data_IF_009180320637
#
_entry.id   IF_009180320637
#
_cell.length_a   1.000
_cell.length_b   1.000
_cell.length_c   1.000
_cell.angle_alpha   90.00
_cell.angle_beta   90.00
_cell.angle_gamma   90.00
#
_symmetry.space_group_name_H-M   'P 1'
#
loop_
_entity.id
_entity.type
_entity.pdbx_description
1 polymer ?
#
# COMPACT_ATOMS: atom_id res chain seq x y z
N UNK A 1 15.44 5.62 5.76
CA UNK A 1 14.57 6.05 4.75
C UNK A 1 13.40 6.20 6.03
N UNK A 2 12.93 7.30 6.58
CA UNK A 2 11.76 7.65 7.27
C UNK A 2 10.64 7.64 6.49
N UNK A 3 9.62 6.83 6.80
CA UNK A 3 7.95 6.44 6.57
C UNK A 3 7.38 7.70 7.36
N UNK A 4 6.50 8.45 6.46
CA UNK A 4 5.38 8.74 7.40
C UNK A 4 4.22 8.37 6.75
N UNK A 5 3.26 7.66 7.37
CA UNK A 5 1.99 6.91 6.73
C UNK A 5 1.12 8.10 7.62
N UNK A 6 -0.06 8.81 6.38
CA UNK A 6 -1.18 9.75 6.19
C UNK A 6 -2.25 8.82 6.76
N UNK A 7 -2.68 8.65 7.76
CA UNK A 7 -3.73 7.91 8.54
C UNK A 7 -4.83 9.31 8.09
N UNK A 8 -5.76 9.04 7.09
CA UNK A 8 -6.82 9.84 6.88
C UNK A 8 -8.36 9.42 7.43
N UNK A 9 -9.25 9.82 7.32
CA UNK A 9 -11.13 9.38 7.79
C UNK A 9 -11.40 8.29 7.25
N UNK A 10 -11.94 7.58 8.23
CA UNK A 10 -12.33 5.86 7.75
C UNK A 10 -13.69 5.91 7.21
N UNK A 11 -13.78 7.07 6.63
CA UNK A 11 -15.47 7.17 5.68
C UNK A 11 -15.50 6.28 4.43
N UNK A 12 -15.77 5.80 3.64
CA UNK A 12 -16.21 5.27 2.37
C UNK A 12 -16.43 6.68 1.82
N UNK A 13 -16.48 6.48 -0.05
CA UNK A 13 -17.25 7.67 -0.34
C UNK A 13 -18.65 7.58 -0.70
N UNK A 14 -20.17 8.19 -0.18
CA UNK A 14 -21.26 7.48 -0.31
C UNK A 14 -21.60 6.40 1.79
N UNK A 15 -22.60 6.49 1.80
CA UNK A 15 -23.03 6.37 3.20
C UNK A 15 -23.44 7.22 4.01
N UNK A 16 -24.11 8.25 3.11
CA UNK A 16 -24.97 9.69 3.54
C UNK A 16 -26.02 8.98 4.84
N UNK A 17 -26.54 8.00 5.11
CA UNK A 17 -27.37 7.39 5.85
C UNK A 17 -26.81 6.47 7.37
N UNK A 18 -25.56 6.92 7.37
CA UNK A 18 -24.25 6.67 8.47
C UNK A 18 -24.38 7.45 9.40
N UNK A 19 -23.95 8.82 8.70
CA UNK A 19 -23.12 9.88 9.09
C UNK A 19 -23.91 11.20 8.69
N UNK A 20 -24.66 12.05 9.28
CA UNK A 20 -25.07 13.07 8.68
C UNK A 20 -24.27 14.76 7.96
N UNK A 21 -22.80 14.76 9.08
CA UNK A 21 -22.11 15.76 8.67
C UNK A 21 -21.14 15.01 8.64
N UNK A 22 -20.80 14.51 7.51
CA UNK A 22 -19.22 14.19 6.64
C UNK A 22 -18.12 15.44 6.37
N UNK A 23 -17.18 15.34 6.64
CA UNK A 23 -15.98 16.34 6.42
C UNK A 23 -14.71 15.68 6.05
N UNK A 24 -14.19 15.66 4.66
CA UNK A 24 -13.04 15.62 4.53
C UNK A 24 -12.12 16.68 4.74
N UNK A 25 -10.51 16.62 5.39
CA UNK A 25 -10.26 17.36 5.68
C UNK A 25 -8.86 17.17 3.92
N UNK A 26 -8.27 18.10 3.60
CA UNK A 26 -6.91 18.15 3.18
C UNK A 26 -5.89 18.04 3.71
N UNK A 27 -5.07 17.24 3.76
CA UNK A 27 -3.77 16.89 4.25
C UNK A 27 -2.59 17.40 3.17
N UNK A 28 -2.21 18.67 3.60
CA UNK A 28 -0.59 19.02 2.69
C UNK A 28 0.68 18.57 3.68
N UNK A 29 1.63 17.98 2.15
CA UNK A 29 3.09 17.27 2.69
C UNK A 29 3.86 18.05 1.82
N UNK A 30 5.28 18.72 2.31
CA UNK A 30 6.47 19.26 1.26
C UNK A 30 7.05 18.09 1.25
N UNK A 31 7.24 17.36 -0.19
CA UNK A 31 8.46 16.53 -0.88
C UNK A 31 10.14 17.12 -1.08
N UNK A 32 10.62 16.73 -0.80
CA UNK A 32 12.28 16.96 -1.35
C UNK A 32 12.51 16.14 -2.40
N UNK A 33 13.68 16.79 -3.43
CA UNK A 33 14.10 15.59 -4.13
C UNK A 33 14.12 14.18 -4.07
N UNK A 34 13.81 13.18 -4.18
CA UNK A 34 13.96 11.89 -3.99
C UNK A 34 13.13 10.93 -2.84
N UNK A 35 11.92 12.21 -2.40
CA UNK A 35 10.62 11.43 -1.43
C UNK A 35 10.08 10.40 -2.90
N UNK A 36 9.39 9.48 -2.03
CA UNK A 36 9.01 8.30 -2.22
C UNK A 36 7.20 8.30 -2.07
N UNK A 37 6.63 8.33 -2.80
CA UNK A 37 4.66 7.83 -2.79
C UNK A 37 4.53 6.78 -3.02
N UNK A 38 3.53 6.14 -1.75
CA UNK A 38 2.83 4.87 -2.54
C UNK A 38 1.44 5.08 -2.18
N UNK A 39 0.64 5.01 -2.75
CA UNK A 39 -0.97 4.87 -2.65
C UNK A 39 -1.32 3.02 -2.96
N UNK A 40 -2.03 2.56 -2.01
CA UNK A 40 -2.61 1.13 -2.80
C UNK A 40 -4.20 0.78 -1.81
N UNK A 41 -4.42 0.22 -2.57
CA UNK A 41 -5.80 -0.67 -2.02
C UNK A 41 -5.74 -1.89 -1.21
N UNK A 42 -6.64 -1.97 -0.36
CA UNK A 42 -6.34 -3.37 0.88
C UNK A 42 -6.34 -4.18 0.99
N UNK A 43 -6.76 -4.99 -0.44
CA UNK A 43 -6.39 -6.07 -1.19
C UNK A 43 -5.00 -6.66 -1.36
N UNK A 44 -3.91 -5.61 -1.62
CA UNK A 44 -2.42 -5.88 -1.44
C UNK A 44 -1.86 -7.20 0.08
N UNK A 45 -2.82 -5.97 0.67
CA UNK A 45 -2.34 -6.34 2.68
C UNK A 45 -3.38 -7.77 3.21
N UNK A 46 -4.39 -7.72 2.61
CA UNK A 46 -5.68 -8.53 2.63
C UNK A 46 -5.17 -10.15 2.01
N UNK A 47 -3.79 -9.99 0.85
CA UNK A 47 -3.36 -11.40 0.49
C UNK A 47 -3.32 -12.45 1.39
N UNK A 48 -3.55 -13.30 1.20
CA UNK A 48 -2.55 -14.53 2.08
C UNK A 48 -1.90 -15.01 1.69
N UNK A 49 -0.85 -15.45 2.43
CA UNK A 49 -0.08 -16.57 2.04
C UNK A 49 1.69 -16.67 2.92
N UNK A 50 2.88 -16.44 2.36
CA UNK A 50 3.66 -16.73 3.18
C UNK A 50 4.41 -18.24 3.29
N UNK A 51 5.25 -18.35 4.19
CA UNK A 51 5.15 -19.30 4.74
C UNK A 51 4.19 -20.61 5.83
N UNK A 52 3.42 -19.24 6.40
CA UNK A 52 2.11 -19.59 6.65
C UNK A 52 0.56 -19.37 5.82
N UNK A 53 0.20 -20.31 5.07
CA UNK A 53 -0.65 -20.04 3.94
C UNK A 53 -1.58 -19.21 4.80
N UNK A 54 -2.56 -19.69 5.56
CA UNK A 54 -3.36 -18.52 6.45
C UNK A 54 -2.94 -17.14 7.11
N UNK A 55 -1.72 -16.73 6.84
CA UNK A 55 -0.97 -15.27 7.02
C UNK A 55 -1.29 -14.02 5.82
N UNK A 56 -1.90 -13.10 6.36
CA UNK A 56 -1.84 -12.04 5.72
C UNK A 56 0.01 -11.49 5.38
N UNK A 57 -0.32 -10.82 4.16
CA UNK A 57 0.76 -9.97 3.85
C UNK A 57 1.05 -8.96 4.86
N UNK A 58 -0.32 -8.39 5.27
CA UNK A 58 -0.51 -6.90 6.03
C UNK A 58 0.55 -5.47 6.34
N UNK A 59 -0.03 -4.42 6.49
CA UNK A 59 0.71 -3.45 6.46
C UNK A 59 2.58 -3.64 6.84
N UNK A 60 2.50 -4.29 7.58
CA UNK A 60 4.18 -4.44 8.57
C UNK A 60 4.86 -4.84 7.35
N UNK A 61 4.86 -5.90 6.46
CA UNK A 61 5.39 -6.62 5.64
C UNK A 61 5.56 -5.71 4.16
N UNK A 62 4.21 -5.20 3.91
CA UNK A 62 4.30 -3.99 2.88
C UNK A 62 5.32 -2.91 3.09
N UNK A 63 5.29 -2.67 3.98
CA UNK A 63 6.09 -1.65 4.53
C UNK A 63 7.59 -2.07 4.73
N UNK A 64 7.68 -3.03 4.87
CA UNK A 64 9.29 -3.23 4.43
C UNK A 64 9.87 -3.33 3.04
N UNK A 65 9.10 -3.87 2.32
CA UNK A 65 8.98 -4.12 1.14
C UNK A 65 9.23 -2.87 0.29
N UNK A 66 8.78 -1.91 0.43
CA UNK A 66 9.16 -0.22 0.72
C UNK A 66 10.05 0.51 0.95
N UNK A 67 10.43 -0.05 2.06
CA UNK A 67 11.88 0.67 2.81
C UNK A 67 13.19 -0.22 2.10
N UNK A 68 12.62 -0.71 1.13
CA UNK A 68 14.07 -1.99 0.66
C UNK A 68 14.48 -0.68 -0.29
N UNK A 69 16.00 -0.27 0.26
CA UNK A 69 17.08 0.40 -0.79
C UNK A 69 17.23 -0.46 -2.13
N UNK A 70 16.60 0.16 -2.80
CA UNK A 70 16.38 0.07 -4.77
C UNK A 70 17.28 1.04 -5.68
N UNK A 71 17.85 0.68 -6.35
CA UNK A 71 19.28 1.42 -6.40
C UNK A 71 18.57 1.44 -8.29
N UNK A 72 17.33 1.10 -8.19
CA UNK A 72 16.32 1.32 -10.02
C UNK A 72 15.93 2.92 -9.91
N UNK A 73 14.88 2.41 -10.95
CA UNK A 73 13.57 3.18 -11.58
C UNK A 73 12.64 3.04 -10.34
N UNK A 74 11.54 3.90 -10.70
CA UNK A 74 10.47 3.55 -9.28
C UNK A 74 9.22 2.78 -10.38
N UNK A 75 9.71 2.72 -11.58
CA UNK A 75 8.62 1.21 -11.83
C UNK A 75 9.28 -0.07 -11.93
N UNK A 76 10.53 -0.01 -11.46
CA UNK A 76 11.81 -1.53 -11.23
C UNK A 76 11.37 -1.82 -9.85
N UNK A 77 11.34 -0.33 -9.15
CA UNK A 77 10.96 -1.55 -7.83
C UNK A 77 9.55 -0.96 -7.89
N UNK A 78 8.17 -0.73 -8.09
CA UNK A 78 7.53 -1.60 -8.60
C UNK A 78 6.67 -3.18 -9.06
N UNK A 79 7.62 -2.77 -10.11
CA UNK A 79 7.49 -4.45 -10.32
C UNK A 79 8.51 -5.40 -9.21
N UNK A 80 9.45 -5.28 -8.85
CA UNK A 80 10.29 -6.23 -7.76
C UNK A 80 8.87 -6.32 -6.34
N UNK A 81 8.56 -4.96 -6.06
CA UNK A 81 7.15 -5.16 -5.02
C UNK A 81 6.49 -6.40 -5.86
N UNK A 82 5.53 -5.54 -6.56
CA UNK A 82 4.88 -6.88 -6.95
C UNK A 82 5.13 -8.23 -7.48
N UNK A 83 6.30 -8.66 -7.86
CA UNK A 83 7.27 -10.21 -7.89
C UNK A 83 7.26 -10.67 -6.03
N UNK A 84 7.32 -9.76 -5.08
CA UNK A 84 7.73 -9.98 -3.93
C UNK A 84 6.00 -10.69 -3.31
N UNK A 85 5.29 -9.61 -4.04
CA UNK A 85 3.67 -10.26 -3.74
C UNK A 85 3.10 -11.35 -3.92
N UNK A 86 3.40 -11.35 -5.46
CA UNK A 86 3.01 -12.95 -6.12
C UNK A 86 4.31 -14.04 -5.56
N UNK A 87 5.32 -14.00 -5.09
CA UNK A 87 5.86 -14.88 -4.29
C UNK A 87 5.85 -15.20 -3.02
N UNK A 88 4.51 -14.24 -2.28
CA UNK A 88 4.12 -14.44 -0.94
C UNK A 88 3.08 -15.11 -1.24
N UNK A 89 2.28 -14.24 -2.27
CA UNK A 89 0.65 -15.46 -2.67
C UNK A 89 1.30 -16.96 -2.39
N UNK A 90 2.22 -17.38 -3.32
CA UNK A 90 2.50 -18.11 -3.67
C UNK A 90 1.42 -19.28 -4.55
N UNK A 91 0.89 -20.57 -3.93
CA UNK A 91 -0.09 -21.04 -4.35
C UNK A 91 -1.62 -20.46 -4.01
N UNK A 92 -1.85 -19.60 -2.92
CA UNK A 92 -3.07 -19.17 -2.70
C UNK A 92 -3.68 -18.51 -3.82
N UNK A 93 -5.05 -17.91 -4.12
CA UNK A 93 -5.83 -17.25 -4.69
C UNK A 93 -5.36 -15.60 -4.28
N UNK A 94 -5.84 -15.13 -5.28
CA UNK A 94 -5.68 -13.57 -5.18
C UNK A 94 -6.99 -13.47 -4.53
N UNK A 95 -6.66 -12.52 -3.26
CA UNK A 95 -7.91 -12.23 -2.11
C UNK A 95 -9.05 -11.27 -2.91
N UNK A 96 -8.91 -10.74 -3.51
CA UNK A 96 -8.91 -9.21 -3.96
C UNK A 96 -8.16 -8.37 -4.55
N UNK A 97 -8.65 -7.37 -5.38
CA UNK A 97 -8.29 -6.56 -6.18
C UNK A 97 -7.27 -5.75 -5.72
N UNK A 98 -5.79 -5.80 -6.11
CA UNK A 98 -4.79 -5.21 -5.83
C UNK A 98 -4.05 -4.20 -6.97
N UNK A 99 -4.20 -3.02 -6.22
CA UNK A 99 -3.56 -1.77 -7.21
C UNK A 99 -2.16 -1.03 -5.83
N UNK A 100 -1.56 -0.72 -6.32
CA UNK A 100 -0.16 -0.09 -5.70
C UNK A 100 0.43 0.87 -6.77
N UNK A 101 0.57 2.16 -6.48
CA UNK A 101 0.82 3.48 -7.62
C UNK A 101 2.38 3.82 -6.65
N UNK A 102 3.21 4.42 -7.05
CA UNK A 102 4.55 4.48 -6.72
C UNK A 102 5.28 5.43 -7.67
N UNK A 103 5.40 6.66 -6.79
CA UNK A 103 5.85 8.05 -7.13
C UNK A 103 7.13 8.59 -6.70
N UNK A 104 8.34 8.62 -7.44
CA UNK A 104 9.38 9.73 -7.18
C UNK A 104 9.04 11.21 -7.38
N UNK A 105 10.02 11.82 -6.51
CA UNK A 105 10.06 13.38 -6.80
C UNK A 105 11.27 13.48 -7.38
#
# INVERSE_FOLDING_TARGET
MRIKCLITNRYPIGGWQIEKNREYHTEKIFLEKGDEIYLFSDGITDQFGGDNQNKKLGKKNLRKLIQTDFKGSMREKVDYIKEMVESWMGKNSQTDDITLIGLRV
#
